data_IF_203981531484
#
_entry.id   IF_203981531484
#
_cell.length_a   1.000
_cell.length_b   1.000
_cell.length_c   1.000
_cell.angle_alpha   90.00
_cell.angle_beta   90.00
_cell.angle_gamma   90.00
#
_symmetry.space_group_name_H-M   'P 1'
#
loop_
_entity.id
_entity.type
_entity.pdbx_description
1 polymer ?
#
# COMPACT_ATOMS: atom_id res chain seq x y z
N UNK A 1 25.79 -11.99 8.29
CA UNK A 1 24.86 -11.72 8.25
C UNK A 1 24.24 -11.37 9.85
N UNK A 2 24.74 -11.82 10.66
CA UNK A 2 24.09 -10.83 11.76
C UNK A 2 23.65 -9.91 12.23
N UNK A 3 24.87 -8.78 11.64
CA UNK A 3 24.35 -7.87 11.83
C UNK A 3 23.64 -7.10 11.18
N UNK A 4 22.83 -7.35 9.74
CA UNK A 4 21.91 -6.81 8.99
C UNK A 4 20.66 -7.34 9.70
N UNK A 5 20.65 -8.63 10.29
CA UNK A 5 19.46 -9.52 10.58
C UNK A 5 19.37 -8.16 11.79
N UNK A 6 19.83 -7.68 12.78
CA UNK A 6 20.11 -6.96 13.82
C UNK A 6 19.17 -5.40 13.32
N UNK A 7 19.65 -4.90 12.63
CA UNK A 7 19.15 -3.85 11.87
C UNK A 7 17.83 -3.85 11.51
N UNK A 8 17.55 -4.99 10.35
CA UNK A 8 16.50 -5.53 10.53
C UNK A 8 15.32 -5.90 11.19
N UNK A 9 15.75 -5.51 12.92
CA UNK A 9 14.36 -6.59 13.56
C UNK A 9 13.51 -5.78 14.18
N UNK A 10 12.79 -3.95 13.43
CA UNK A 10 11.91 -3.97 13.83
C UNK A 10 11.05 -4.72 13.00
N UNK A 11 11.48 -5.46 11.97
CA UNK A 11 9.84 -6.17 11.04
C UNK A 11 9.55 -7.27 12.28
N UNK A 12 10.57 -7.88 13.15
CA UNK A 12 9.71 -8.65 13.82
C UNK A 12 9.56 -8.69 15.23
N UNK A 13 8.87 -7.73 15.39
CA UNK A 13 8.52 -6.86 16.63
C UNK A 13 6.57 -6.95 16.76
N UNK A 14 6.39 -7.25 17.52
CA UNK A 14 4.84 -7.06 17.75
C UNK A 14 4.11 -6.20 16.96
N UNK A 15 2.62 -6.41 16.13
CA UNK A 15 2.09 -5.35 15.14
C UNK A 15 2.40 -3.93 15.58
N UNK A 16 1.87 -3.95 16.94
CA UNK A 16 1.56 -2.54 17.81
C UNK A 16 2.90 -1.43 17.64
N UNK A 17 4.01 -1.91 17.65
CA UNK A 17 5.21 -2.15 17.32
C UNK A 17 5.86 -1.57 16.21
N UNK A 18 5.82 -2.34 15.25
CA UNK A 18 6.13 -2.43 14.35
C UNK A 18 5.13 -1.36 12.88
N UNK A 19 3.86 -1.70 12.83
CA UNK A 19 3.26 -0.31 12.62
C UNK A 19 3.56 0.95 13.05
N UNK A 20 4.02 1.47 13.82
CA UNK A 20 4.56 2.97 13.98
C UNK A 20 5.99 2.96 13.56
N UNK A 21 6.92 2.10 13.90
CA UNK A 21 8.18 1.85 13.14
C UNK A 21 8.27 2.21 11.56
N UNK A 22 6.82 0.98 10.86
CA UNK A 22 7.03 1.53 9.51
C UNK A 22 6.32 2.57 9.30
N UNK A 23 5.70 3.13 9.57
CA UNK A 23 4.90 4.80 9.29
C UNK A 23 6.21 5.76 9.72
N UNK A 24 6.94 6.17 11.12
CA UNK A 24 8.09 6.67 10.95
C UNK A 24 9.05 6.62 9.59
N UNK A 25 9.28 5.83 8.99
CA UNK A 25 10.30 5.22 8.33
C UNK A 25 10.16 6.03 7.16
N UNK A 26 8.46 5.62 6.86
CA UNK A 26 7.66 6.37 5.60
C UNK A 26 7.73 7.74 5.65
N UNK A 27 7.73 8.06 6.85
CA UNK A 27 7.65 9.65 7.14
C UNK A 27 8.81 10.38 6.75
N UNK A 28 9.90 9.97 6.99
CA UNK A 28 11.57 10.14 6.85
C UNK A 28 11.36 10.03 5.64
N UNK A 29 11.04 8.83 4.37
CA UNK A 29 10.79 9.01 3.15
C UNK A 29 10.52 9.75 2.45
N UNK A 30 9.21 10.45 2.67
CA UNK A 30 8.66 11.44 2.24
C UNK A 30 8.79 12.38 2.34
N UNK A 31 9.70 13.14 3.51
CA UNK A 31 10.26 13.70 4.23
C UNK A 31 11.31 14.25 3.10
N UNK A 32 11.96 12.98 2.51
CA UNK A 32 13.62 13.37 1.94
C UNK A 32 12.66 13.36 0.36
N UNK A 33 11.39 12.99 0.01
CA UNK A 33 11.43 13.06 -1.58
C UNK A 33 10.80 14.27 -1.79
N UNK A 34 10.30 15.25 -0.51
CA UNK A 34 9.43 16.28 -0.89
C UNK A 34 10.79 17.35 -0.36
N UNK A 35 12.15 17.03 0.01
CA UNK A 35 13.24 18.10 -0.31
C UNK A 35 14.08 17.48 -2.02
N UNK A 36 14.23 16.52 -2.42
CA UNK A 36 14.24 15.88 -3.56
C UNK A 36 13.49 16.66 -4.62
N UNK A 37 12.29 16.76 -4.35
CA UNK A 37 11.56 17.71 -5.16
C UNK A 37 11.41 19.23 -5.42
N UNK A 38 11.67 20.18 -4.23
CA UNK A 38 11.70 21.22 -3.87
C UNK A 38 13.38 21.86 -4.14
N UNK A 39 14.87 21.24 -3.82
CA UNK A 39 15.81 21.79 -3.48
C UNK A 39 16.14 21.09 -5.23
N UNK A 40 16.08 19.66 -5.44
CA UNK A 40 16.81 19.62 -6.75
C UNK A 40 15.97 19.48 -8.42
N UNK A 41 14.55 19.74 -7.57
CA UNK A 41 13.82 19.75 -8.98
C UNK A 41 13.57 18.29 -9.82
N UNK A 42 13.58 17.24 -9.30
CA UNK A 42 13.71 16.15 -9.19
C UNK A 42 12.29 15.64 -8.97
N UNK A 43 11.91 14.17 -9.69
CA UNK A 43 10.28 13.66 -9.41
C UNK A 43 10.97 12.62 -8.45
N UNK A 44 10.47 12.31 -6.90
CA UNK A 44 11.03 11.33 -6.35
C UNK A 44 9.99 9.78 -6.54
N UNK A 45 10.92 9.07 -6.45
CA UNK A 45 10.14 7.55 -6.55
C UNK A 45 9.16 7.39 -5.75
N UNK A 46 8.62 6.30 -6.48
CA UNK A 46 6.70 6.23 -5.71
C UNK A 46 7.19 5.66 -4.26
N UNK A 47 8.31 5.14 -3.58
CA UNK A 47 8.32 4.85 -2.25
C UNK A 47 8.34 6.52 -1.63
N UNK A 48 9.28 6.82 -1.87
CA UNK A 48 9.13 8.52 -1.45
C UNK A 48 8.04 9.79 -1.78
N UNK A 49 7.55 9.05 -2.62
CA UNK A 49 6.04 10.13 -2.64
C UNK A 49 4.90 10.19 -1.87
N UNK A 50 4.75 11.28 -0.95
CA UNK A 50 3.76 11.43 -0.36
C UNK A 50 2.10 11.06 -0.55
N UNK A 51 2.07 11.45 -1.90
CA UNK A 51 0.58 11.33 -2.40
C UNK A 51 0.05 9.63 -2.42
N UNK A 52 1.75 8.62 -2.55
CA UNK A 52 1.49 7.39 -2.88
C UNK A 52 1.24 6.79 -1.69
N UNK A 53 1.21 7.48 -0.67
CA UNK A 53 1.29 6.69 0.70
C UNK A 53 0.07 5.75 1.13
N UNK A 54 -0.47 5.46 0.03
CA UNK A 54 -1.81 4.73 0.61
C UNK A 54 -1.39 3.30 0.02
N UNK A 55 0.09 2.96 -1.14
CA UNK A 55 0.48 1.97 -1.16
C UNK A 55 1.71 1.61 -0.28
N UNK A 56 1.80 2.22 0.60
CA UNK A 56 2.55 1.26 2.10
C UNK A 56 2.34 0.24 2.11
N UNK A 57 1.61 -0.48 2.60
CA UNK A 57 1.18 -2.01 2.68
C UNK A 57 1.61 -2.60 1.76
N UNK A 58 1.65 -2.23 0.34
CA UNK A 58 2.07 -3.24 -0.97
C UNK A 58 3.43 -3.14 -0.84
N UNK A 59 4.30 -2.20 -0.35
CA UNK A 59 5.43 -2.36 -0.13
C UNK A 59 6.08 -2.42 0.50
N UNK A 60 5.17 -2.69 2.43
CA UNK A 60 6.18 -3.40 3.24
C UNK A 60 5.96 -4.92 3.02
N UNK A 61 4.75 -5.83 2.22
CA UNK A 61 4.57 -7.05 1.97
C UNK A 61 5.90 -7.32 0.82
N UNK A 62 6.09 -6.31 0.10
CA UNK A 62 7.49 -6.78 -0.82
C UNK A 62 8.40 -6.79 -0.07
N UNK A 63 9.34 -5.81 0.84
CA UNK A 63 9.96 -5.54 0.99
C UNK A 63 10.48 -7.22 2.58
N UNK A 64 9.20 -7.54 3.05
CA UNK A 64 9.44 -8.65 4.08
C UNK A 64 9.57 -9.83 3.21
N UNK A 65 8.86 -9.88 2.19
CA UNK A 65 8.92 -10.88 0.97
C UNK A 65 10.29 -11.42 0.36
N UNK A 66 10.93 -9.96 0.06
CA UNK A 66 12.04 -10.44 -1.03
C UNK A 66 13.48 -9.92 0.14
N UNK A 67 13.13 -9.46 1.16
CA UNK A 67 14.49 -8.95 2.22
C UNK A 67 14.30 -9.85 3.50
N UNK A 68 13.34 -9.38 4.56
CA UNK A 68 13.33 -9.93 5.87
C UNK A 68 13.03 -11.66 5.74
N UNK A 69 12.33 -12.27 5.18
CA UNK A 69 12.02 -13.56 4.92
C UNK A 69 13.54 -14.58 4.61
N UNK A 70 14.23 -14.45 3.90
CA UNK A 70 15.64 -15.47 3.56
C UNK A 70 16.37 -15.29 4.51
N UNK A 71 16.53 -13.91 5.13
CA UNK A 71 17.32 -13.94 6.36
C UNK A 71 16.94 -14.77 7.86
N UNK A 72 15.77 -14.35 8.10
CA UNK A 72 15.53 -14.72 9.50
C UNK A 72 14.78 -16.49 9.22
N UNK A 73 14.60 -17.02 8.11
CA UNK A 73 14.55 -18.29 7.90
C UNK A 73 15.81 -19.33 7.60
N UNK A 74 16.42 -18.13 7.63
CA UNK A 74 18.06 -19.23 7.51
C UNK A 74 18.06 -18.98 8.54
N UNK A 75 18.22 -18.29 9.15
CA UNK A 75 18.94 -18.03 10.51
C UNK A 75 18.07 -18.62 11.74
N UNK A 76 16.30 -19.08 11.52
CA UNK A 76 15.81 -20.18 12.75
C UNK A 76 16.26 -21.69 12.32
N UNK A 77 16.74 -21.25 10.77
CA UNK A 77 17.32 -22.90 10.44
C UNK A 77 19.18 -23.27 11.17
N UNK A 78 19.43 -22.50 11.43
CA UNK A 78 20.64 -22.42 11.93
C UNK A 78 20.78 -22.27 13.98
N UNK A 79 19.44 -21.43 14.11
CA UNK A 79 19.54 -21.41 15.52
C UNK A 79 18.13 -21.69 16.06
N UNK A 80 17.81 -22.77 16.36
CA UNK A 80 16.07 -22.57 16.54
C UNK A 80 15.24 -21.65 17.17
N UNK A 81 16.10 -21.01 18.53
CA UNK A 81 15.79 -20.41 19.12
C UNK A 81 15.56 -18.72 18.40
N UNK A 82 15.92 -18.55 17.13
CA UNK A 82 15.29 -17.44 16.44
C UNK A 82 13.90 -17.73 15.84
N UNK A 83 13.39 -18.87 15.98
CA UNK A 83 12.28 -19.16 15.16
C UNK A 83 11.29 -18.24 15.82
N UNK A 84 10.77 -18.00 17.35
CA UNK A 84 10.10 -16.43 17.55
C UNK A 84 10.06 -15.26 16.86
N UNK A 85 11.16 -14.95 16.28
CA UNK A 85 11.44 -13.65 15.32
C UNK A 85 11.04 -14.05 13.81
N UNK A 86 10.88 -15.03 13.27
CA UNK A 86 10.61 -15.35 11.61
C UNK A 86 9.29 -15.48 12.35
N UNK A 87 8.16 -16.31 13.19
CA UNK A 87 6.73 -16.06 13.44
C UNK A 87 6.37 -14.49 13.46
N UNK A 88 6.87 -13.72 14.54
CA UNK A 88 6.44 -12.04 14.50
C UNK A 88 6.72 -11.78 13.10
N UNK A 89 7.82 -12.09 12.09
CA UNK A 89 7.76 -11.51 11.00
C UNK A 89 6.81 -11.86 9.96
N UNK A 90 6.28 -13.42 10.07
CA UNK A 90 5.43 -13.99 9.41
C UNK A 90 3.73 -13.40 9.36
N UNK A 91 3.59 -13.21 11.09
CA UNK A 91 2.60 -12.91 11.40
C UNK A 91 2.37 -11.20 10.81
N UNK A 92 3.50 -10.37 11.19
CA UNK A 92 3.71 -8.98 10.51
C UNK A 92 3.15 -9.05 9.45
N UNK A 93 3.52 -10.13 7.79
CA UNK A 93 3.72 -9.98 6.53
C UNK A 93 1.54 -10.30 6.81
N UNK A 94 1.35 -11.21 7.26
CA UNK A 94 -0.52 -10.91 7.31
C UNK A 94 -0.75 -10.14 7.64
N UNK A 95 -0.95 -9.41 8.45
CA UNK A 95 -1.20 -7.92 8.98
C UNK A 95 -1.75 -6.98 7.89
N UNK A 96 -0.12 -6.86 7.21
CA UNK A 96 0.21 -5.63 6.38
C UNK A 96 -0.72 -6.75 4.80
N UNK A 97 -0.85 -7.96 4.25
CA UNK A 97 -1.46 -8.11 3.43
C UNK A 97 -3.13 -7.84 3.35
N UNK A 98 -3.38 -8.13 5.09
CA UNK A 98 -4.98 -7.97 5.15
C UNK A 98 -5.12 -6.22 4.94
N UNK A 99 -4.28 -5.55 4.82
CA UNK A 99 -4.06 -3.92 4.78
C UNK A 99 -4.36 -3.41 3.52
N UNK A 100 -3.31 -4.41 2.73
CA UNK A 100 -3.33 -4.36 1.24
C UNK A 100 -4.82 -4.70 0.48
N UNK A 101 -5.23 -5.88 1.07
CA UNK A 101 -6.37 -6.17 0.28
C UNK A 101 -7.42 -5.06 1.35
N UNK A 102 -7.62 -4.55 2.25
CA UNK A 102 -8.49 -3.86 2.19
C UNK A 102 -8.54 -2.69 1.87
N UNK A 103 -7.30 -2.22 1.11
CA UNK A 103 -7.43 -0.84 0.51
C UNK A 103 -7.36 -0.96 -0.85
N UNK A 104 -6.69 -2.60 -1.70
CA UNK A 104 -7.07 -3.06 -3.06
C UNK A 104 -9.18 -2.93 -3.35
N UNK A 105 -9.70 -3.30 -2.36
CA UNK A 105 -11.13 -3.88 -2.21
C UNK A 105 -11.21 -1.95 -2.32
N UNK A 106 -11.25 -0.99 -1.80
CA UNK A 106 -11.81 0.45 -1.28
C UNK A 106 -11.62 0.98 -3.00
N UNK A 107 -10.53 0.98 -3.32
CA UNK A 107 -9.92 1.21 -4.93
C UNK A 107 -11.22 0.47 -5.92
N UNK A 108 -11.24 -0.41 -6.14
CA UNK A 108 -12.41 -1.02 -6.85
C UNK A 108 -13.51 -0.62 -6.42
N UNK A 109 -14.18 -0.70 -5.38
CA UNK A 109 -15.36 -0.39 -5.49
C UNK A 109 -15.83 1.45 -6.19
N UNK A 110 -14.67 2.40 -5.78
CA UNK A 110 -14.39 3.67 -6.12
C UNK A 110 -14.82 3.64 -7.86
N UNK A 111 -13.87 2.61 -8.25
CA UNK A 111 -13.99 2.81 -9.81
C UNK A 111 -15.17 2.19 -10.11
N UNK A 112 -15.70 1.45 -9.70
CA UNK A 112 -16.78 0.50 -9.95
C UNK A 112 -18.16 1.35 -9.71
N UNK A 113 -18.16 2.51 -9.05
CA UNK A 113 -19.00 3.65 -8.18
C UNK A 113 -18.48 5.06 -9.57
N UNK A 114 -17.55 5.15 -9.80
CA UNK A 114 -16.72 6.00 -11.05
C UNK A 114 -17.81 5.50 -12.55
N UNK A 115 -17.70 4.21 -12.83
CA UNK A 115 -18.03 3.84 -13.69
C UNK A 115 -19.91 3.95 -14.02
N UNK A 116 -20.04 3.41 -12.54
CA UNK A 116 -21.44 3.44 -12.77
C UNK A 116 -22.45 4.88 -12.86
N UNK A 117 -21.20 5.66 -11.95
CA UNK A 117 -21.65 7.53 -12.15
C UNK A 117 -21.84 7.18 -13.75
N UNK A 118 -20.90 6.91 -14.39
CA UNK A 118 -20.01 7.64 -15.83
C UNK A 118 -21.09 7.09 -16.86
N UNK A 119 -22.18 5.70 -16.97
CA UNK A 119 -22.91 5.21 -17.75
C UNK A 119 -24.65 5.73 -17.21
N UNK A 120 -24.82 6.47 -16.05
CA UNK A 120 -25.95 7.43 -15.58
C UNK A 120 -25.74 8.45 -16.07
N UNK A 121 -24.66 9.32 -15.99
CA UNK A 121 -24.66 10.82 -16.93
C UNK A 121 -24.88 10.24 -18.65
N UNK A 122 -24.21 9.35 -19.58
CA UNK A 122 -24.33 9.08 -20.71
C UNK A 122 -25.76 8.30 -20.86
N UNK A 123 -26.36 7.99 -20.19
CA UNK A 123 -27.78 7.55 -20.18
C UNK A 123 -28.77 8.68 -20.23
N UNK A 124 -28.03 9.85 -19.43
CA UNK A 124 -29.28 11.37 -19.33
C UNK A 124 -29.02 12.06 -20.31
N UNK A 125 -27.83 12.12 -21.25
CA UNK A 125 -27.38 13.03 -22.03
C UNK A 125 -27.86 12.21 -23.62
N UNK A 126 -28.28 11.24 -23.90
CA UNK A 126 -28.98 10.50 -25.18
C UNK A 126 -30.65 10.76 -24.98
N UNK A 127 -30.84 11.27 -24.14
CA UNK A 127 -32.20 11.47 -24.09
C UNK A 127 -32.67 12.75 -24.46
N UNK A 128 -32.43 13.34 -25.03
CA UNK A 128 -33.52 14.93 -25.34
C UNK A 128 -34.80 14.73 -25.78
N UNK A 129 -35.92 14.89 -24.72
CA UNK A 129 -37.14 15.44 -25.19
C UNK A 129 -37.48 14.88 -26.44
N UNK A 130 -38.13 13.21 -26.45
CA UNK A 130 -39.65 13.13 -27.54
C UNK A 130 -40.21 13.67 -26.75
N UNK A 131 -41.26 14.08 -28.13
CA UNK A 131 -42.56 14.26 -27.80
C UNK A 131 -43.46 15.74 -27.78
N UNK A 132 -43.35 16.30 -29.14
CA UNK A 132 -44.62 17.25 -29.26
C UNK A 132 -45.07 16.85 -30.59
N UNK A 133 -45.93 16.24 -31.12
CA UNK A 133 -46.54 15.73 -32.18
C UNK A 133 -47.79 16.45 -31.84
N UNK A 134 -48.04 17.26 -32.70
CA UNK A 134 -49.32 18.36 -32.68
C UNK A 134 -49.98 17.98 -33.23
N UNK A 135 -50.57 17.08 -34.32
CA UNK A 135 -51.21 17.18 -35.76
C UNK A 135 -52.54 18.54 -35.16
N UNK A 136 -52.13 19.46 -36.08
CA UNK A 136 -53.75 19.91 -36.57
C UNK A 136 -54.58 19.79 -37.42
N UNK A 137 -55.70 19.35 -37.28
CA UNK A 137 -57.00 18.95 -38.19
C UNK A 137 -57.93 20.23 -37.73
#
# INVERSE_FOLDING_TARGET
MMMTACDLSAITKPWEVQSKVALSVAEEFWEQGDLERTVLEQQPIPMMDRTKSADLPKLQCGFIDFVCTFVYKEFSRFHPQIQPMLDGLLNNRKEWNAKKEEYEAKLKAIEDAKAAKQAAAANKADNPGGSKTCCVC
#
